data_IF_587423807243
#
_entry.id   IF_587423807243
#
_cell.length_a   1.000
_cell.length_b   1.000
_cell.length_c   1.000
_cell.angle_alpha   90.00
_cell.angle_beta   90.00
_cell.angle_gamma   90.00
#
_symmetry.space_group_name_H-M   'P 1'
#
loop_
_entity.id
_entity.type
_entity.pdbx_description
1 polymer ?
#
# COMPACT_ATOMS: atom_id res chain seq x y z
N UNK A 1 -7.27 -4.73 -16.01
CA UNK A 1 -6.48 -4.13 -14.70
C UNK A 1 -7.17 -4.50 -13.57
N UNK A 2 -8.71 -4.29 -13.84
CA UNK A 2 -9.89 -4.13 -12.54
C UNK A 2 -9.48 -5.83 -11.69
N UNK A 3 -9.77 -6.73 -12.85
CA UNK A 3 -9.23 -8.22 -12.01
C UNK A 3 -8.00 -8.26 -11.35
N UNK A 4 -7.11 -7.38 -11.51
CA UNK A 4 -5.74 -7.55 -11.42
C UNK A 4 -5.61 -6.71 -9.78
N UNK A 5 -5.95 -5.51 -9.96
CA UNK A 5 -6.42 -4.65 -8.24
C UNK A 5 -6.99 -5.58 -7.40
N UNK A 6 -8.18 -5.79 -8.23
CA UNK A 6 -9.29 -6.82 -6.95
C UNK A 6 -8.74 -8.20 -6.29
N UNK A 7 -7.63 -8.58 -7.45
CA UNK A 7 -7.10 -10.06 -6.36
C UNK A 7 -5.64 -9.38 -5.73
N UNK A 8 -5.00 -8.51 -6.51
CA UNK A 8 -3.85 -7.87 -5.19
C UNK A 8 -4.05 -7.04 -3.90
N UNK A 9 -5.37 -6.99 -3.84
CA UNK A 9 -5.85 -6.50 -2.62
C UNK A 9 -5.35 -7.43 -1.58
N UNK A 10 -5.66 -8.49 -1.44
CA UNK A 10 -4.86 -9.92 -0.66
C UNK A 10 -3.25 -9.97 -0.79
N UNK A 11 -2.59 -9.49 -1.68
CA UNK A 11 -1.45 -10.17 -1.90
C UNK A 11 -0.93 -8.45 -2.56
N UNK A 12 -0.72 -7.80 -1.86
CA UNK A 12 -0.28 -6.15 -1.74
C UNK A 12 1.52 -6.02 -2.29
N UNK A 13 2.06 -7.30 -1.67
CA UNK A 13 3.36 -7.18 -1.83
C UNK A 13 3.94 -8.36 -3.24
N UNK A 14 2.61 -8.55 -4.25
CA UNK A 14 3.06 -9.53 -5.38
C UNK A 14 3.56 -8.61 -6.48
N UNK A 15 4.46 -8.89 -7.21
CA UNK A 15 4.93 -8.49 -8.33
C UNK A 15 4.50 -8.99 -9.22
N UNK A 16 3.22 -8.41 -10.48
CA UNK A 16 2.82 -8.91 -11.03
C UNK A 16 3.51 -8.08 -12.57
N UNK A 17 3.51 -9.35 -13.42
CA UNK A 17 4.34 -9.01 -14.45
C UNK A 17 3.42 -8.84 -15.40
N UNK A 18 3.71 -7.65 -16.60
CA UNK A 18 2.69 -7.06 -17.99
C UNK A 18 3.67 -7.46 -19.13
N UNK A 19 2.78 -7.60 -19.91
CA UNK A 19 3.33 -8.34 -21.59
C UNK A 19 3.07 -6.83 -21.95
N UNK A 20 4.39 -6.25 -22.56
CA UNK A 20 4.60 -5.07 -22.89
C UNK A 20 4.41 -4.85 -24.66
N UNK A 21 4.35 -6.43 -25.53
CA UNK A 21 4.12 -6.77 -26.77
C UNK A 21 5.39 -7.39 -27.33
N UNK A 22 6.56 -7.06 -26.31
CA UNK A 22 7.90 -7.98 -26.49
C UNK A 22 8.07 -8.76 -25.48
N UNK A 23 7.91 -8.37 -24.18
CA UNK A 23 8.64 -9.52 -22.94
C UNK A 23 7.75 -9.11 -22.07
N UNK A 24 7.24 -10.20 -20.73
CA UNK A 24 7.11 -9.65 -19.60
C UNK A 24 8.23 -8.57 -18.84
N UNK A 25 7.41 -7.65 -17.96
CA UNK A 25 8.18 -7.15 -17.79
C UNK A 25 7.63 -6.54 -16.66
N UNK A 26 8.47 -6.24 -15.54
CA UNK A 26 7.73 -6.37 -13.81
C UNK A 26 7.13 -4.85 -14.02
N UNK A 27 5.91 -4.54 -13.21
CA UNK A 27 5.21 -3.64 -12.86
C UNK A 27 5.08 -3.66 -11.35
N UNK A 28 5.29 -2.46 -10.94
CA UNK A 28 4.47 -2.33 -9.48
C UNK A 28 3.31 -2.04 -9.44
N UNK A 29 2.62 -2.50 -8.35
CA UNK A 29 0.76 -1.99 -8.33
C UNK A 29 0.28 -0.90 -8.28
N UNK A 30 1.57 -0.23 -7.47
CA UNK A 30 1.10 1.39 -7.41
C UNK A 30 0.88 2.70 -8.55
N UNK A 31 1.77 1.97 -9.55
CA UNK A 31 2.02 2.51 -11.03
C UNK A 31 0.69 2.39 -11.46
N UNK A 32 -0.53 0.78 -11.54
CA UNK A 32 -1.43 0.76 -11.63
C UNK A 32 -2.69 1.16 -11.37
N UNK A 33 -2.23 2.46 -10.35
CA UNK A 33 -3.24 2.46 -9.39
C UNK A 33 -3.79 2.30 -8.34
N UNK A 34 -2.90 0.92 -7.81
CA UNK A 34 -3.61 0.05 -6.80
C UNK A 34 -2.71 1.18 -5.32
N UNK A 35 -3.82 0.97 -4.58
CA UNK A 35 -3.88 2.02 -2.89
C UNK A 35 -3.76 0.87 -1.89
N UNK A 36 -2.91 0.65 -0.71
CA UNK A 36 -3.33 -0.31 -0.08
C UNK A 36 -4.10 0.45 0.86
N UNK A 37 -5.14 0.16 1.82
CA UNK A 37 -6.12 1.11 2.74
C UNK A 37 -5.55 0.18 3.47
N UNK A 38 -5.66 1.50 4.73
CA UNK A 38 -4.82 1.52 5.92
C UNK A 38 -6.19 1.24 7.00
N UNK A 39 -7.45 1.41 6.92
CA UNK A 39 -8.30 0.83 7.16
C UNK A 39 -9.60 0.75 6.77
N UNK A 40 -10.62 0.58 7.48
CA UNK A 40 -12.03 0.24 6.64
C UNK A 40 -11.63 -1.10 6.15
N UNK A 41 -10.88 -2.92 6.32
CA UNK A 41 -11.04 -3.85 6.52
C UNK A 41 -10.31 -4.16 4.86
N UNK A 42 -9.91 -2.81 4.43
CA UNK A 42 -8.90 -3.45 3.21
C UNK A 42 -9.81 -2.22 2.06
N UNK A 43 -10.71 -1.42 2.82
CA UNK A 43 -11.43 -0.51 1.96
C UNK A 43 -10.76 0.63 1.98
N UNK A 44 -10.51 1.80 0.85
CA UNK A 44 -10.91 2.76 0.74
C UNK A 44 -11.14 3.54 1.30
N UNK A 45 -10.52 4.40 2.22
CA UNK A 45 -11.38 5.67 3.28
C UNK A 45 -11.40 6.65 2.45
N UNK A 46 -12.93 7.01 2.86
CA UNK A 46 -13.61 7.75 2.42
C UNK A 46 -13.31 9.38 2.34
N UNK A 47 -12.41 9.52 3.18
CA UNK A 47 -11.98 10.76 3.89
C UNK A 47 -9.78 10.48 3.04
N UNK A 48 -9.80 9.88 2.40
CA UNK A 48 -8.31 9.50 2.09
C UNK A 48 -7.83 10.50 1.09
N UNK A 49 -8.27 11.36 0.93
CA UNK A 49 -7.77 12.78 -0.19
C UNK A 49 -7.10 13.65 0.93
N UNK A 50 -7.68 13.48 2.11
CA UNK A 50 -7.25 14.28 3.54
C UNK A 50 -5.92 14.57 3.55
N UNK A 51 -5.53 15.17 4.62
CA UNK A 51 -4.16 15.80 5.02
C UNK A 51 -2.52 14.57 4.72
N UNK A 52 -2.01 14.61 3.49
CA UNK A 52 -1.22 13.62 2.99
C UNK A 52 -1.57 12.30 2.83
N UNK A 53 -2.64 12.15 2.17
CA UNK A 53 -2.91 11.04 1.64
C UNK A 53 -3.52 11.36 0.47
N UNK A 54 -3.02 10.23 -1.21
CA UNK A 54 -2.51 9.27 -0.80
C UNK A 54 -0.95 9.47 -0.38
N UNK A 55 -0.20 9.06 0.38
CA UNK A 55 1.52 8.49 0.10
C UNK A 55 1.88 7.78 -0.19
N UNK A 56 3.12 7.83 -1.18
CA UNK A 56 3.94 6.73 -1.36
C UNK A 56 4.81 6.45 -0.30
N UNK A 57 5.14 5.21 -0.10
CA UNK A 57 6.23 4.91 1.09
C UNK A 57 6.54 3.67 0.26
N UNK A 58 7.95 3.09 0.84
CA UNK A 58 8.81 2.02 0.86
C UNK A 58 8.03 0.70 1.61
N UNK A 59 8.10 -0.37 1.01
CA UNK A 59 7.83 -1.30 1.98
C UNK A 59 8.74 -2.74 1.48
N UNK A 60 9.56 -3.10 2.17
CA UNK A 60 10.38 -4.20 2.61
C UNK A 60 9.72 -5.50 3.10
N UNK A 61 9.70 -5.88 2.00
CA UNK A 61 9.23 -7.81 2.36
C UNK A 61 10.58 -8.57 2.00
N UNK A 62 10.15 -9.79 2.03
CA UNK A 62 10.41 -11.30 2.06
C UNK A 62 10.69 -11.21 0.26
N UNK A 63 10.05 -10.90 -0.33
CA UNK A 63 10.18 -11.12 -1.80
C UNK A 63 10.86 -9.57 -2.34
N UNK A 64 11.22 -8.63 -1.61
CA UNK A 64 12.02 -7.44 -1.98
C UNK A 64 11.35 -6.03 -1.83
N UNK A 65 12.09 -5.08 -2.06
CA UNK A 65 11.32 -3.79 -1.90
C UNK A 65 10.22 -3.11 -3.11
N UNK A 66 9.48 -2.44 -2.26
CA UNK A 66 8.28 -1.69 -3.02
C UNK A 66 7.91 -0.91 -2.85
N UNK A 67 7.36 -0.20 -3.71
CA UNK A 67 6.77 1.18 -3.48
C UNK A 67 5.42 1.21 -3.47
N UNK A 68 4.92 1.69 -2.45
CA UNK A 68 3.40 1.15 -2.86
C UNK A 68 2.53 2.76 -2.14
N UNK A 69 1.35 2.67 -2.77
CA UNK A 69 0.78 3.75 -2.55
C UNK A 69 0.05 3.52 -1.47
N UNK A 70 -0.44 4.26 -0.31
CA UNK A 70 -0.68 4.14 0.94
C UNK A 70 -2.23 5.30 1.30
N UNK A 71 -3.45 4.35 1.43
CA UNK A 71 -4.44 5.45 2.05
C UNK A 71 -4.73 5.13 3.27
N UNK A 72 -4.34 6.24 3.94
CA UNK A 72 -4.36 6.65 5.46
C UNK A 72 -5.88 6.49 5.36
N UNK A 73 -6.24 6.04 6.75
CA UNK A 73 -7.57 6.00 7.47
C UNK A 73 -7.23 7.73 8.22
N UNK A 74 -8.58 8.71 7.85
CA UNK A 74 -8.79 10.04 8.23
C UNK A 74 -10.41 10.15 9.27
N UNK A 75 -10.85 9.14 9.13
CA UNK A 75 -12.06 9.21 9.93
C UNK A 75 -11.96 9.57 11.33
N UNK A 76 -12.96 10.19 12.01
CA UNK A 76 -12.99 10.58 13.43
C UNK A 76 -12.65 9.29 14.35
N UNK A 77 -11.59 9.59 15.28
CA UNK A 77 -11.26 8.32 15.75
C UNK A 77 -9.82 7.27 14.88
N UNK A 78 -9.90 7.73 13.92
CA UNK A 78 -8.96 7.23 13.43
C UNK A 78 -7.51 6.27 14.20
N UNK A 79 -6.94 5.73 14.83
CA UNK A 79 -5.34 5.69 15.08
C UNK A 79 -4.26 6.19 14.22
N UNK A 80 -3.12 6.65 15.19
CA UNK A 80 -2.23 7.08 14.60
C UNK A 80 -1.39 6.07 13.49
N UNK A 81 -0.79 7.18 12.16
CA UNK A 81 -0.17 6.15 10.97
C UNK A 81 0.80 5.17 11.57
N UNK A 82 1.43 5.09 12.33
CA UNK A 82 1.84 4.14 12.94
C UNK A 82 0.98 2.68 13.39
N UNK A 83 0.16 2.96 14.28
CA UNK A 83 -0.81 1.73 14.50
C UNK A 83 -1.60 1.75 13.61
N UNK A 84 -1.94 2.24 12.37
CA UNK A 84 -2.10 2.33 11.23
C UNK A 84 -1.41 1.05 10.57
N UNK A 85 -0.12 0.85 10.14
CA UNK A 85 0.66 0.30 9.67
C UNK A 85 0.73 -1.23 10.51
N UNK A 86 0.41 -0.57 11.73
CA UNK A 86 0.96 -2.10 12.66
C UNK A 86 -0.20 -2.75 12.66
N UNK A 87 -2.03 -2.15 12.37
CA UNK A 87 -2.54 -3.16 12.24
C UNK A 87 -2.80 -3.92 11.05
N UNK A 88 -1.78 -3.28 10.11
CA UNK A 88 -1.85 -4.01 8.52
C UNK A 88 -0.50 -4.97 8.48
N UNK A 89 0.18 -5.61 9.94
CA UNK A 89 1.73 -6.28 9.76
C UNK A 89 2.62 -5.40 9.06
N UNK A 90 2.62 -4.03 9.18
CA UNK A 90 3.57 -3.72 8.69
C UNK A 90 4.54 -2.71 9.81
N UNK A 91 5.54 -3.08 10.38
CA UNK A 91 6.59 -2.04 11.44
C UNK A 91 7.18 -1.02 10.39
N UNK A 92 6.66 0.51 11.26
CA UNK A 92 7.51 1.79 10.22
C UNK A 92 8.48 1.34 10.42
N UNK A 93 9.87 2.45 9.86
CA UNK A 93 11.29 2.17 10.15
C UNK A 93 10.96 3.96 11.06
N UNK A 94 9.96 4.09 11.35
CA UNK A 94 9.87 5.90 12.06
C UNK A 94 8.32 5.71 12.11
N UNK A 95 7.97 5.92 13.29
CA UNK A 95 6.68 6.36 14.17
C UNK A 95 5.78 7.64 13.45
N UNK A 96 6.68 8.41 13.60
CA UNK A 96 5.91 10.41 13.48
C UNK A 96 5.64 10.17 12.10
N UNK A 97 6.33 10.08 11.11
CA UNK A 97 6.05 10.31 9.63
C UNK A 97 6.64 8.97 9.15
N UNK A 98 6.40 7.46 8.57
CA UNK A 98 6.75 6.62 8.08
C UNK A 98 7.38 7.05 6.51
N UNK A 99 8.04 6.93 6.16
CA UNK A 99 8.13 6.77 4.81
C UNK A 99 9.11 5.24 4.11
N UNK A 100 8.89 4.73 5.00
CA UNK A 100 9.69 3.32 4.87
C UNK A 100 8.99 2.67 6.05
N UNK A 101 8.79 1.19 5.61
CA UNK A 101 8.44 0.18 6.62
C UNK A 101 8.66 -1.52 6.00
N UNK A 102 8.40 -2.56 6.83
CA UNK A 102 8.59 -3.83 7.07
C UNK A 102 7.70 -4.86 7.10
N UNK A 103 7.19 -5.63 6.64
CA UNK A 103 6.42 -6.64 6.96
C UNK A 103 6.75 -7.22 8.07
N UNK A 104 6.42 -8.21 8.99
CA UNK A 104 6.74 -9.14 10.06
C UNK A 104 5.76 -10.23 10.44
#
# INVERSE_FOLDING_TARGET
>A
VECLLASHRFMPFHRPSLWNGKHFQQQALHELGFMLPMGHNGRVCPHVHGQGSPQTIVIMDINGIHEVSVGWCHCAGAPTVAKQLFNNKLFPALMARPRTAFTF
#
